data_IF_178587385938
#
_entry.id   IF_178587385938
#
_cell.length_a   1.000
_cell.length_b   1.000
_cell.length_c   1.000
_cell.angle_alpha   90.00
_cell.angle_beta   90.00
_cell.angle_gamma   90.00
#
_symmetry.space_group_name_H-M   'P 1'
#
loop_
_entity.id
_entity.type
_entity.pdbx_description
1 polymer ?
#
# COMPACT_ATOMS: atom_id res chain seq x y z
N UNK A 1 9.35 -16.93 5.86
CA UNK A 1 7.85 -16.74 6.65
C UNK A 1 8.24 -16.30 7.91
N UNK A 2 7.70 -14.91 7.70
CA UNK A 2 8.35 -14.12 9.01
C UNK A 2 6.94 -14.26 9.89
N UNK A 3 7.37 -14.61 11.26
CA UNK A 3 6.56 -14.93 12.38
C UNK A 3 6.53 -13.37 12.66
N UNK A 4 4.49 -13.28 12.49
CA UNK A 4 4.36 -12.05 12.60
C UNK A 4 4.35 -11.76 14.40
N UNK A 5 4.81 -10.85 14.73
CA UNK A 5 4.23 -11.11 16.03
C UNK A 5 2.75 -10.39 16.45
N UNK A 6 1.90 -10.93 17.55
CA UNK A 6 0.47 -10.36 17.63
C UNK A 6 0.74 -8.86 17.88
N UNK A 7 1.25 -8.35 18.59
CA UNK A 7 1.37 -7.08 19.22
C UNK A 7 1.54 -6.07 17.73
N UNK A 8 2.50 -6.01 16.91
CA UNK A 8 2.97 -5.51 15.44
C UNK A 8 1.58 -4.95 14.65
N UNK A 9 0.67 -6.07 14.89
CA UNK A 9 -0.12 -5.76 13.88
C UNK A 9 -1.33 -5.28 14.70
N UNK A 10 -1.49 -4.97 15.84
CA UNK A 10 -2.50 -4.00 16.62
C UNK A 10 -2.19 -2.86 16.18
N UNK A 11 -0.77 -2.53 15.95
CA UNK A 11 -0.49 -0.90 15.97
C UNK A 11 -0.99 -0.43 14.36
N UNK A 12 -0.94 -1.19 13.23
CA UNK A 12 -1.45 -0.91 11.94
C UNK A 12 -2.58 -0.69 12.06
N UNK A 13 -3.42 -1.71 12.95
CA UNK A 13 -5.10 -1.65 12.74
C UNK A 13 -5.56 -0.63 14.00
N UNK A 14 -5.12 0.54 14.33
CA UNK A 14 -5.22 1.67 15.07
C UNK A 14 -5.91 1.99 14.48
N UNK A 15 -7.02 3.05 15.13
CA UNK A 15 -7.83 4.19 14.63
C UNK A 15 -6.92 5.20 14.33
N UNK A 16 -5.92 6.02 14.65
CA UNK A 16 -5.15 6.67 14.37
C UNK A 16 -4.26 6.43 13.47
N UNK A 17 -3.57 4.78 13.19
CA UNK A 17 -3.18 4.62 11.95
C UNK A 17 -3.98 4.65 10.55
N UNK A 18 -5.19 3.83 11.10
CA UNK A 18 -6.16 3.92 9.74
C UNK A 18 -6.80 5.42 9.70
N UNK A 19 -7.06 6.18 10.29
CA UNK A 19 -7.18 7.64 10.27
C UNK A 19 -5.71 8.55 9.34
N UNK A 20 -4.92 8.04 9.67
CA UNK A 20 -3.87 8.38 8.18
C UNK A 20 -3.67 7.84 7.54
N UNK A 21 -3.88 6.26 7.34
CA UNK A 21 -3.56 5.89 5.85
C UNK A 21 -4.95 6.15 4.91
N UNK A 22 -6.25 7.13 5.32
CA UNK A 22 -7.33 7.41 4.95
C UNK A 22 -7.11 8.95 4.34
N UNK A 23 -6.33 9.74 5.46
CA UNK A 23 -6.14 11.06 4.37
C UNK A 23 -4.83 11.30 3.79
N UNK A 24 -4.50 10.16 3.44
CA UNK A 24 -3.37 10.02 2.22
C UNK A 24 -3.91 9.86 1.26
N UNK A 25 -4.77 8.63 1.41
CA UNK A 25 -5.96 8.22 -0.04
C UNK A 25 -7.21 8.85 -0.29
N UNK A 26 -7.19 9.94 0.46
CA UNK A 26 -8.78 10.61 0.23
C UNK A 26 -9.07 11.25 -0.84
N UNK A 27 -10.41 11.27 -1.53
CA UNK A 27 -10.17 11.73 -2.95
C UNK A 27 -8.81 11.53 -4.08
N UNK A 28 -8.23 10.36 -3.84
CA UNK A 28 -7.60 9.39 -4.71
C UNK A 28 -7.68 7.71 -5.03
N UNK A 29 -9.46 8.21 -5.83
CA UNK A 29 -9.84 6.96 -6.31
C UNK A 29 -9.14 6.71 -8.18
N UNK A 30 -8.67 5.75 -8.64
CA UNK A 30 -9.07 4.13 -7.88
C UNK A 30 -7.66 4.29 -6.57
N UNK A 31 -8.43 3.12 -5.70
CA UNK A 31 -7.19 3.21 -4.59
C UNK A 31 -6.87 1.62 -4.93
N UNK A 32 -5.78 1.30 -4.56
CA UNK A 32 -5.27 -0.76 -4.78
C UNK A 32 -4.78 -0.87 -3.68
N UNK A 33 -5.39 -1.70 -2.84
CA UNK A 33 -4.72 -2.12 -1.53
C UNK A 33 -4.15 -3.28 -1.70
N UNK A 34 -2.74 -3.59 -0.77
CA UNK A 34 -1.76 -4.76 -0.82
C UNK A 34 -1.55 -5.05 0.26
N UNK A 35 -2.47 -5.83 0.83
CA UNK A 35 -2.43 -6.53 2.13
C UNK A 35 -3.86 -6.67 2.95
N UNK A 36 -3.96 -6.71 4.31
CA UNK A 36 -4.94 -7.14 4.84
C UNK A 36 -6.41 -6.50 4.62
N UNK A 37 -7.54 -7.25 4.58
CA UNK A 37 -9.05 -6.81 4.27
C UNK A 37 -9.21 -5.75 5.35
N UNK A 38 -8.85 -5.63 6.57
CA UNK A 38 -9.44 -4.34 7.07
C UNK A 38 -8.72 -3.33 6.85
N UNK A 39 -7.54 -3.32 5.89
CA UNK A 39 -6.97 -2.07 5.47
C UNK A 39 -7.46 -1.20 4.38
N UNK A 40 -8.18 -2.30 3.58
CA UNK A 40 -8.77 -2.16 2.43
C UNK A 40 -10.20 -1.18 3.56
N UNK A 41 -10.58 -1.72 4.03
CA UNK A 41 -11.79 -1.54 4.86
C UNK A 41 -11.83 -0.03 5.23
N UNK A 42 -10.62 0.30 5.58
CA UNK A 42 -10.15 1.40 6.06
C UNK A 42 -10.24 2.76 5.20
N UNK A 43 -10.02 2.37 3.87
CA UNK A 43 -9.73 3.17 2.56
C UNK A 43 -10.70 3.48 1.72
N UNK A 44 -11.94 2.47 1.65
CA UNK A 44 -12.95 1.94 0.96
C UNK A 44 -13.75 3.48 1.29
N UNK A 45 -13.90 4.07 2.32
CA UNK A 45 -14.48 5.68 2.55
C UNK A 45 -14.10 6.44 0.85
N UNK A 46 -12.68 6.75 0.61
CA UNK A 46 -12.34 8.03 -0.26
C UNK A 46 -12.80 6.96 -1.46
N UNK A 47 -13.81 5.83 -1.79
CA UNK A 47 -13.59 5.77 -3.21
C UNK A 47 -13.85 4.47 -3.61
N UNK A 48 -13.69 4.32 -5.14
CA UNK A 48 -13.32 3.11 -5.25
C UNK A 48 -12.42 2.22 -5.02
N UNK A 49 -12.13 1.29 -4.18
CA UNK A 49 -10.75 0.51 -3.59
C UNK A 49 -11.25 -0.89 -3.84
N UNK A 50 -9.85 -1.24 -4.84
CA UNK A 50 -9.66 -2.60 -4.51
C UNK A 50 -8.62 -3.21 -3.80
N UNK A 51 -8.96 -4.42 -3.17
CA UNK A 51 -8.39 -5.63 -2.10
C UNK A 51 -7.69 -6.05 -2.82
N UNK A 52 -6.78 -6.72 -3.24
CA UNK A 52 -5.51 -8.09 -3.39
C UNK A 52 -5.20 -8.63 -2.20
N UNK A 53 -5.42 -9.74 -2.22
CA UNK A 53 -5.32 -10.60 -1.05
C UNK A 53 -4.85 -11.97 -1.17
N UNK A 54 -4.07 -12.28 -0.67
CA UNK A 54 -3.25 -13.69 -0.57
C UNK A 54 -4.29 -14.68 -0.65
N UNK A 55 -4.95 -16.09 -1.19
CA UNK A 55 -5.83 -17.32 -0.99
C UNK A 55 -6.37 -17.54 0.09
N UNK A 56 -5.36 -17.86 1.81
CA UNK A 56 -5.81 -17.94 2.83
C UNK A 56 -6.39 -16.76 3.35
N UNK A 57 -6.30 -15.39 3.07
CA UNK A 57 -7.17 -14.45 3.45
C UNK A 57 -8.29 -14.13 2.99
N UNK A 58 -8.80 -14.76 1.69
CA UNK A 58 -9.72 -14.72 0.70
C UNK A 58 -11.39 -14.66 1.39
N UNK A 59 -11.55 -15.54 2.82
CA UNK A 59 -12.25 -15.94 3.48
C UNK A 59 -13.30 -15.22 4.53
N UNK A 60 -12.01 -13.79 5.04
CA UNK A 60 -11.90 -12.62 5.86
C UNK A 60 -12.22 -11.70 4.69
N UNK A 61 -11.60 -11.76 3.45
CA UNK A 61 -11.70 -10.69 2.81
C UNK A 61 -13.43 -10.33 1.67
N UNK A 62 -13.91 -11.89 1.87
CA UNK A 62 -15.27 -11.53 0.96
C UNK A 62 -15.99 -11.16 1.98
N UNK A 63 -15.91 -11.40 3.59
CA UNK A 63 -16.94 -11.00 4.48
C UNK A 63 -16.66 -9.27 4.57
N UNK A 64 -15.29 -8.76 5.05
CA UNK A 64 -15.04 -7.36 4.71
C UNK A 64 -15.88 -6.77 3.41
N UNK A 65 -16.14 -7.34 1.95
CA UNK A 65 -16.91 -6.56 1.09
C UNK A 65 -18.38 -6.78 1.43
N UNK A 66 -18.41 -7.88 1.88
CA UNK A 66 -20.08 -7.80 1.88
C UNK A 66 -20.17 -6.82 2.71
N UNK A 67 -19.68 -6.55 3.86
CA UNK A 67 -20.20 -5.61 4.96
C UNK A 67 -19.89 -3.89 4.40
N UNK A 68 -19.11 -3.53 3.63
CA UNK A 68 -18.63 -2.25 3.03
C UNK A 68 -19.60 -2.03 1.72
N UNK A 69 -19.90 -2.99 0.99
CA UNK A 69 -21.09 -2.93 0.42
C UNK A 69 -22.52 -2.92 1.12
N UNK A 70 -22.73 -3.34 2.15
CA UNK A 70 -23.97 -2.94 2.73
C UNK A 70 -24.09 -1.71 3.99
N UNK A 71 -22.73 -1.57 3.60
CA UNK A 71 -22.47 0.51 4.44
C UNK A 71 -22.09 1.46 2.85
N UNK A 72 -22.66 1.25 1.80
CA UNK A 72 -22.91 2.10 0.28
C UNK A 72 -21.10 2.61 0.44
N UNK A 73 -20.24 1.52 0.50
CA UNK A 73 -19.02 1.70 -0.01
C UNK A 73 -18.50 0.64 -0.96
N UNK A 74 -17.61 1.59 -1.82
CA UNK A 74 -17.57 0.67 -3.13
C UNK A 74 -16.23 -0.35 -2.64
N UNK A 75 -15.90 -1.29 -2.50
CA UNK A 75 -15.02 -2.10 -1.78
C UNK A 75 -15.12 -3.33 -2.83
N UNK A 76 -14.10 -3.97 -3.05
CA UNK A 76 -14.01 -4.87 -4.49
C UNK A 76 -12.65 -5.57 -3.58
N UNK A 77 -12.72 -7.18 -4.07
CA UNK A 77 -11.76 -8.19 -3.85
C UNK A 77 -11.34 -9.16 -4.95
N UNK A 78 -9.73 -9.02 -5.18
CA UNK A 78 -9.35 -9.82 -5.86
C UNK A 78 -8.24 -10.79 -5.03
N UNK A 79 -7.79 -12.05 -5.36
CA UNK A 79 -6.73 -12.64 -5.41
C UNK A 79 -5.54 -12.40 -5.94
N UNK A 80 -4.36 -12.01 -4.96
CA UNK A 80 -3.43 -11.60 -5.65
C UNK A 80 -2.64 -13.11 -6.35
N UNK A 81 -2.31 -12.82 -7.70
CA UNK A 81 -1.60 -14.68 -8.42
C UNK A 81 -0.16 -13.99 -8.53
N UNK A 82 0.50 -14.63 -9.06
CA UNK A 82 1.88 -14.66 -9.32
C UNK A 82 2.42 -12.91 -10.23
N UNK A 83 1.11 -12.83 -11.11
CA UNK A 83 1.38 -11.59 -11.62
C UNK A 83 -0.09 -10.71 -10.84
N UNK A 84 0.26 -9.40 -10.97
CA UNK A 84 -0.43 -8.80 -9.63
C UNK A 84 -1.43 -7.95 -11.72
N UNK A 85 -2.86 -7.72 -11.59
CA UNK A 85 -3.83 -8.06 -12.64
C UNK A 85 -3.87 -6.06 -12.39
N UNK A 86 -2.84 -5.59 -12.58
CA UNK A 86 -2.90 -3.73 -12.34
C UNK A 86 -2.00 -3.69 -13.25
N UNK A 87 -3.10 -2.61 -14.37
CA UNK A 87 -2.28 -1.48 -15.55
C UNK A 87 -1.75 -0.46 -15.04
N UNK A 88 -0.89 -0.51 -16.26
CA UNK A 88 0.16 0.77 -15.45
C UNK A 88 -0.30 2.09 -15.86
N UNK A 89 -0.37 3.16 -15.45
CA UNK A 89 -0.71 4.30 -15.09
C UNK A 89 -2.33 4.58 -14.84
N UNK A 90 -2.62 3.16 -13.82
CA UNK A 90 -4.35 3.45 -13.50
C UNK A 90 -4.35 3.80 -12.23
N UNK A 91 -3.62 3.83 -11.45
CA UNK A 91 -4.20 3.82 -10.32
C UNK A 91 -3.85 5.42 -9.40
N UNK A 92 -4.39 5.93 -8.53
CA UNK A 92 -4.35 6.83 -8.32
C UNK A 92 -3.44 7.40 -6.33
N UNK A 93 -3.40 5.81 -5.65
CA UNK A 93 -3.35 5.40 -4.60
C UNK A 93 -2.83 3.76 -4.86
N UNK A 94 -1.79 3.59 -4.02
CA UNK A 94 -1.79 2.38 -3.80
C UNK A 94 -1.17 1.97 -2.42
N UNK A 95 -1.90 1.36 -1.60
CA UNK A 95 -1.40 0.87 -0.25
C UNK A 95 -0.85 -0.23 0.09
N UNK A 96 0.29 -0.45 0.41
CA UNK A 96 1.25 -1.73 0.50
C UNK A 96 1.37 -2.21 2.19
N UNK A 97 1.70 -3.23 2.29
CA UNK A 97 1.52 -3.68 3.83
C UNK A 97 3.17 -4.21 4.02
N UNK A 98 4.17 -4.10 4.61
CA UNK A 98 5.00 -4.54 5.40
C UNK A 98 6.17 -4.65 4.24
N UNK A 99 6.31 -3.39 3.70
CA UNK A 99 8.04 -2.99 3.07
C UNK A 99 8.66 -3.02 3.87
N UNK A 100 9.09 -3.16 5.14
CA UNK A 100 10.15 -2.77 6.59
C UNK A 100 10.75 -4.60 6.40
N UNK A 101 9.63 -5.23 6.25
CA UNK A 101 10.08 -6.43 6.45
C UNK A 101 10.56 -7.66 5.44
N UNK A 102 11.16 -6.45 4.50
CA UNK A 102 11.74 -7.52 3.05
C UNK A 102 13.44 -6.61 3.40
N UNK A 103 14.10 -6.97 2.66
CA UNK A 103 15.70 -6.91 2.87
C UNK A 103 15.53 -5.58 1.55
N UNK A 104 16.64 -4.64 1.09
CA UNK A 104 16.69 -3.55 0.72
C UNK A 104 16.40 -4.18 -1.22
N UNK A 105 17.14 -5.04 -1.63
CA UNK A 105 16.82 -5.51 -3.06
C UNK A 105 15.32 -6.25 -3.07
N UNK A 106 14.79 -6.46 -2.42
CA UNK A 106 13.06 -7.24 -2.74
C UNK A 106 12.28 -5.92 -2.53
N UNK A 107 12.63 -5.39 -1.17
CA UNK A 107 12.09 -3.86 -1.20
C UNK A 107 11.65 -3.15 -2.71
N UNK A 108 13.31 -3.22 -3.05
CA UNK A 108 13.05 -2.33 -4.90
C UNK A 108 12.47 -2.11 -6.25
N UNK A 109 12.80 -4.04 -6.03
CA UNK A 109 12.63 -5.00 -6.79
C UNK A 109 10.78 -5.12 -7.01
N UNK A 110 10.33 -5.20 -5.62
CA UNK A 110 8.41 -5.13 -5.29
C UNK A 110 8.03 -3.57 -5.80
N UNK A 111 8.80 -2.62 -5.63
CA UNK A 111 8.41 -1.50 -5.72
C UNK A 111 8.52 -1.02 -6.89
N UNK A 112 9.46 -1.67 -7.50
CA UNK A 112 9.92 -1.14 -9.12
C UNK A 112 8.53 -1.63 -9.98
N UNK A 113 7.98 -2.62 -9.84
CA UNK A 113 6.81 -3.29 -10.40
C UNK A 113 5.43 -2.61 -9.88
N UNK A 114 5.35 -1.70 -8.91
CA UNK A 114 4.17 -1.11 -8.43
C UNK A 114 3.98 0.46 -8.91
N UNK A 115 5.77 0.92 -9.17
CA UNK A 115 5.42 1.97 -9.08
C UNK A 115 4.83 3.16 -10.89
N UNK A 116 5.14 1.68 -11.66
CA UNK A 116 4.27 2.10 -13.33
C UNK A 116 2.71 1.84 -12.96
N UNK A 117 2.53 1.36 -12.03
CA UNK A 117 0.57 1.40 -11.85
C UNK A 117 0.09 2.76 -11.95
N UNK A 118 0.58 3.54 -11.24
CA UNK A 118 0.48 4.46 -10.42
C UNK A 118 0.18 5.69 -11.56
N UNK A 119 -0.60 6.81 -11.68
CA UNK A 119 -0.65 7.50 -12.33
C UNK A 119 0.52 8.52 -12.28
N UNK A 120 1.31 9.65 -13.11
CA UNK A 120 1.58 10.75 -12.37
C UNK A 120 1.22 11.48 -11.45
N UNK A 121 2.08 11.39 -10.55
CA UNK A 121 1.46 12.51 -8.86
C UNK A 121 0.78 11.59 -8.63
N UNK A 122 0.45 10.11 -8.49
CA UNK A 122 -0.29 9.18 -8.00
C UNK A 122 0.67 8.70 -6.52
N UNK A 123 -0.08 8.01 -5.42
CA UNK A 123 0.47 7.84 -4.04
C UNK A 123 0.86 6.55 -4.10
N UNK A 124 2.12 5.66 -3.74
CA UNK A 124 2.64 5.02 -3.14
C UNK A 124 2.64 4.92 -1.48
N UNK A 125 1.42 4.30 -1.01
CA UNK A 125 1.95 4.71 1.15
C UNK A 125 2.21 2.86 1.19
N UNK A 126 3.38 2.65 1.68
CA UNK A 126 3.70 1.73 2.90
C UNK A 126 3.51 1.73 4.27
N UNK A 127 2.30 1.29 4.47
CA UNK A 127 2.27 0.91 5.85
C UNK A 127 2.52 -0.51 6.49
N UNK A 128 3.76 -0.07 7.80
CA UNK A 128 4.88 -0.92 8.33
C UNK A 128 4.73 -1.35 9.92
N UNK A 129 4.28 -2.57 10.46
CA UNK A 129 4.60 -2.24 11.57
C UNK A 129 5.76 -2.32 12.14
N UNK A 130 6.61 -1.47 12.50
CA UNK A 130 8.00 -1.23 13.19
C UNK A 130 7.84 0.35 13.81
N UNK A 131 8.75 -0.22 14.85
CA UNK A 131 9.50 1.07 15.95
C UNK A 131 10.64 1.63 15.13
N UNK A 132 11.43 0.59 14.74
CA UNK A 132 12.72 0.54 14.01
C UNK A 132 13.22 1.64 13.10
N UNK A 133 13.67 2.99 13.76
CA UNK A 133 14.25 4.04 12.57
C UNK A 133 15.07 3.56 11.77
N UNK A 134 16.12 1.91 11.45
CA UNK A 134 16.94 1.81 11.10
C UNK A 134 15.72 0.94 9.92
N UNK A 135 14.55 0.42 9.76
CA UNK A 135 13.66 0.08 9.12
C UNK A 135 13.18 1.06 8.36
N UNK A 136 12.74 2.28 9.15
CA UNK A 136 11.91 3.44 8.19
C UNK A 136 13.41 3.84 7.55
N UNK A 137 14.41 4.62 7.77
CA UNK A 137 15.35 4.94 6.76
C UNK A 137 15.78 3.99 5.59
N UNK A 138 15.91 2.47 5.99
CA UNK A 138 15.38 1.58 5.02
C UNK A 138 14.45 1.43 3.49
N UNK A 139 13.40 1.36 4.17
CA UNK A 139 12.01 2.13 3.13
C UNK A 139 11.89 3.26 2.72
N UNK A 140 12.51 4.37 3.38
CA UNK A 140 12.49 5.65 2.19
C UNK A 140 13.51 5.08 1.42
N UNK A 141 14.80 4.61 1.93
CA UNK A 141 15.95 4.58 0.54
C UNK A 141 15.33 3.62 -0.61
N UNK A 142 14.29 2.75 -0.53
CA UNK A 142 13.63 2.03 -1.53
C UNK A 142 13.00 2.53 -2.00
N UNK A 143 12.42 3.75 -1.38
CA UNK A 143 11.70 4.68 -2.14
C UNK A 143 12.17 5.18 -2.95
N UNK A 144 13.58 5.90 -2.56
CA UNK A 144 14.27 6.82 -3.36
C UNK A 144 14.50 5.90 -4.90
N UNK A 145 15.04 4.19 -4.69
CA UNK A 145 15.39 3.93 -5.55
C UNK A 145 14.51 3.46 -7.12
N UNK A 146 13.18 3.84 -6.43
CA UNK A 146 12.04 3.47 -7.68
C UNK A 146 11.81 4.66 -8.17
N UNK A 147 12.66 6.27 -7.98
CA UNK A 147 12.27 7.54 -8.09
C UNK A 147 10.88 7.94 -7.81
N UNK A 148 10.34 7.29 -6.50
CA UNK A 148 9.40 8.16 -6.23
C UNK A 148 9.79 9.63 -5.72
N UNK A 149 9.27 10.67 -5.14
CA UNK A 149 9.30 11.88 -4.57
C UNK A 149 8.45 12.16 -3.65
N UNK A 150 8.81 13.61 -3.06
CA UNK A 150 7.81 14.13 -1.99
C UNK A 150 7.79 12.95 -0.73
N UNK A 151 9.03 12.45 -0.26
CA UNK A 151 8.92 10.96 0.42
C UNK A 151 8.56 11.64 1.97
N UNK A 152 7.21 11.43 2.69
CA UNK A 152 7.23 11.47 3.91
C UNK A 152 6.66 10.31 4.88
N UNK A 153 7.84 10.62 5.92
CA UNK A 153 7.13 9.72 6.98
C UNK A 153 6.81 9.93 8.30
N UNK A 154 5.79 9.20 8.40
CA UNK A 154 4.99 9.84 10.15
C UNK A 154 4.67 8.14 10.48
N UNK A 155 4.39 8.38 12.02
CA UNK A 155 4.54 7.79 12.55
C UNK A 155 2.92 7.89 13.58
N UNK A 156 1.82 7.43 13.23
CA UNK A 156 0.56 7.80 13.47
C UNK A 156 0.34 7.25 15.21
N UNK A 157 1.34 6.48 15.44
CA UNK A 157 1.59 5.96 16.92
C UNK A 157 2.82 5.03 16.83
N UNK A 158 3.32 4.79 18.37
CA UNK A 158 4.34 3.94 18.61
C UNK A 158 3.95 2.68 17.79
N UNK A 159 5.23 1.71 17.04
CA UNK A 159 4.91 0.54 16.36
C UNK A 159 4.30 0.36 14.50
N UNK A 160 4.17 1.45 14.64
CA UNK A 160 3.31 1.83 13.47
C UNK A 160 4.19 3.09 12.26
N UNK A 161 4.51 2.60 11.30
CA UNK A 161 5.42 3.79 10.23
C UNK A 161 4.08 3.82 9.10
N UNK A 162 4.41 5.32 8.75
CA UNK A 162 3.70 4.91 7.15
C UNK A 162 4.64 5.76 6.61
N UNK A 163 5.33 5.19 4.92
CA UNK A 163 5.87 6.19 4.38
C UNK A 163 5.41 6.55 2.88
N UNK A 164 5.53 7.54 2.56
CA UNK A 164 4.05 7.98 1.49
C UNK A 164 5.42 8.29 0.64
N UNK A 165 5.32 8.17 -0.82
CA UNK A 165 5.62 9.12 -1.85
C UNK A 165 4.96 9.00 -3.18
N UNK A 166 5.68 10.17 -4.10
CA UNK A 166 4.61 10.77 -5.34
C UNK A 166 5.15 10.36 -6.12
N UNK A 167 4.73 9.63 -7.36
CA UNK A 167 4.80 8.68 -8.62
C UNK A 167 5.32 10.18 -9.50
N UNK A 168 6.51 9.72 -9.84
CA UNK A 168 7.17 10.87 -10.57
C UNK A 168 6.86 11.27 -12.17
N UNK A 169 7.08 12.13 -13.05
CA UNK A 169 6.04 12.47 -14.24
C UNK A 169 6.37 11.19 -14.95
N UNK A 170 5.17 11.10 -15.98
CA UNK A 170 5.03 9.79 -16.97
C UNK A 170 6.57 10.03 -17.78
N UNK A 171 7.67 10.42 -18.25
CA UNK A 171 8.61 10.58 -19.03
C UNK A 171 9.65 9.52 -18.26
N UNK A 172 9.56 9.73 -16.65
CA UNK A 172 10.45 9.26 -15.78
C UNK A 172 10.08 7.67 -16.09
N UNK A 173 8.53 7.20 -15.68
CA UNK A 173 7.89 5.98 -15.79
C UNK A 173 8.50 5.18 -16.55
N UNK A 174 8.39 5.72 -17.82
CA UNK A 174 8.96 5.27 -18.95
C UNK A 174 10.52 4.88 -19.37
N UNK A 175 10.80 5.90 -19.43
CA UNK A 175 12.37 6.01 -19.26
C UNK A 175 13.12 4.41 -18.25
N UNK A 176 12.51 4.91 -17.38
CA UNK A 176 13.19 3.63 -15.86
C UNK A 176 12.41 2.27 -15.88
N UNK A 177 11.69 2.01 -16.42
CA UNK A 177 10.58 1.09 -16.11
C UNK A 177 9.90 0.64 -17.58
N UNK A 178 10.52 0.48 -18.55
CA UNK A 178 10.39 0.24 -19.56
C UNK A 178 9.99 -1.08 -19.74
N UNK A 179 9.04 -2.01 -20.36
CA UNK A 179 9.15 -3.37 -20.74
C UNK A 179 10.35 -3.40 -21.51
N UNK A 180 10.55 -4.94 -21.73
CA UNK A 180 11.94 -5.55 -22.36
C UNK A 180 11.50 -5.55 -23.87
#
# INVERSE_FOLDING_TARGET
MGVRGPLLSGALGSAQTLTAVFRWTEGRSPTVVLGPPWLGDAVANSGRTLVLVESEARPVALRTRKRAHKQNRALDVALAGAELPLRRGALRALVVENVAGLNEPDAARWLAALVPCLVPGGRLIAADATSSTVSAARVAGAFLSVALTEIVQEWPREGALLTIGVAPPAAVIEARFAPP
#
